data_IF_126674198306
#
_entry.id   IF_126674198306
#
_cell.length_a   1.000
_cell.length_b   1.000
_cell.length_c   1.000
_cell.angle_alpha   90.00
_cell.angle_beta   90.00
_cell.angle_gamma   90.00
#
_symmetry.space_group_name_H-M   'P 1'
#
loop_
_entity.id
_entity.type
_entity.pdbx_description
1 polymer ?
#
# COMPACT_ATOMS: atom_id res chain seq x y z
N UNK A 1 -10.42 -9.62 21.79
CA UNK A 1 -10.70 -9.50 20.58
C UNK A 1 -11.98 -9.07 20.33
N UNK A 2 -12.71 -7.76 20.10
CA UNK A 2 -13.88 -7.50 19.70
C UNK A 2 -14.42 -8.18 18.56
N UNK A 3 -16.00 -9.07 18.31
CA UNK A 3 -15.91 -9.30 17.04
C UNK A 3 -17.14 -8.61 16.57
N UNK A 4 -17.42 -7.80 15.25
CA UNK A 4 -18.52 -7.35 15.22
C UNK A 4 -18.30 -7.19 13.47
N UNK A 5 -19.33 -6.44 13.28
CA UNK A 5 -19.80 -6.12 11.61
C UNK A 5 -19.15 -5.01 10.92
N UNK A 6 -18.48 -4.38 10.04
CA UNK A 6 -18.05 -3.48 10.05
C UNK A 6 -19.00 -2.31 9.74
N UNK A 7 -20.32 -2.64 9.10
CA UNK A 7 -21.56 -1.93 9.47
C UNK A 7 -21.74 -1.46 9.91
N UNK A 8 -21.41 -2.24 11.45
CA UNK A 8 -22.27 -1.27 13.02
C UNK A 8 -20.73 -0.27 13.53
N UNK A 9 -19.92 -0.73 13.33
CA UNK A 9 -18.50 0.03 13.78
C UNK A 9 -18.66 1.54 13.68
N UNK A 10 -18.86 1.97 15.27
CA UNK A 10 -18.90 3.54 15.36
C UNK A 10 -17.43 3.36 16.19
N UNK A 11 -16.51 4.37 15.70
CA UNK A 11 -15.66 4.69 16.59
C UNK A 11 -15.58 4.81 17.97
N UNK A 12 -15.40 4.61 19.47
CA UNK A 12 -16.32 5.18 20.86
C UNK A 12 -15.50 6.19 21.12
N UNK A 13 -14.11 6.50 20.46
CA UNK A 13 -13.48 8.06 20.76
C UNK A 13 -12.82 8.52 19.75
N UNK A 14 -12.43 9.85 20.11
CA UNK A 14 -11.58 10.74 19.31
C UNK A 14 -9.92 10.07 19.05
N UNK A 15 -9.23 9.49 17.94
CA UNK A 15 -8.42 8.80 17.71
C UNK A 15 -7.56 9.82 16.68
N UNK A 16 -6.19 9.50 16.46
CA UNK A 16 -5.11 10.24 15.65
C UNK A 16 -5.03 8.99 14.35
N UNK A 17 -5.30 8.04 14.14
CA UNK A 17 -5.14 7.68 12.87
C UNK A 17 -6.60 6.31 12.74
N UNK A 18 -7.03 5.88 11.61
CA UNK A 18 -7.51 4.84 11.41
C UNK A 18 -6.87 3.92 10.59
N UNK A 19 -6.96 2.69 10.58
CA UNK A 19 -6.14 1.87 9.55
C UNK A 19 -7.37 0.94 8.90
N UNK A 20 -7.68 0.57 7.70
CA UNK A 20 -8.44 0.18 7.03
C UNK A 20 -7.74 -0.79 5.57
N UNK A 21 -6.79 -1.70 5.69
CA UNK A 21 -6.60 -2.52 4.57
C UNK A 21 -7.17 -3.49 4.29
N UNK A 22 -7.36 -3.86 2.90
CA UNK A 22 -7.95 -4.76 2.82
C UNK A 22 -9.76 -5.24 2.70
N UNK A 23 -10.35 -3.95 3.56
CA UNK A 23 -11.45 -4.34 4.45
C UNK A 23 -12.60 -3.62 4.21
N UNK A 24 -12.50 -2.47 3.27
CA UNK A 24 -13.87 -1.31 3.29
C UNK A 24 -14.24 -2.14 1.82
N UNK A 25 -13.32 -2.58 0.68
CA UNK A 25 -14.23 -3.34 -0.26
C UNK A 25 -15.10 -4.15 0.06
N UNK A 26 -15.34 -5.04 0.86
CA UNK A 26 -16.61 -6.01 1.42
C UNK A 26 -18.09 -5.32 1.59
N UNK A 27 -17.96 -3.95 1.20
CA UNK A 27 -19.36 -3.54 1.41
C UNK A 27 -19.81 -2.64 0.86
N UNK A 28 -20.88 -2.32 0.63
CA UNK A 28 -20.97 -1.52 -0.13
C UNK A 28 -21.02 -0.02 -0.44
N UNK A 29 -21.27 0.67 -1.27
CA UNK A 29 -21.01 2.34 -1.47
C UNK A 29 -21.74 3.15 -0.11
N UNK A 30 -23.23 2.29 -0.49
CA UNK A 30 -24.19 2.89 1.35
C UNK A 30 -23.59 2.41 2.26
N UNK A 31 -22.66 1.90 2.76
CA UNK A 31 -22.12 1.59 3.53
C UNK A 31 -20.85 1.90 4.26
N UNK A 32 -20.06 2.03 3.19
CA UNK A 32 -18.42 2.31 3.73
C UNK A 32 -18.75 4.00 3.27
N UNK A 33 -19.75 4.54 2.61
CA UNK A 33 -18.98 5.86 3.04
C UNK A 33 -19.68 6.78 4.32
N UNK A 34 -21.17 6.44 4.51
CA UNK A 34 -21.40 6.78 5.96
C UNK A 34 -20.41 6.23 7.00
N UNK A 35 -19.53 4.95 7.71
CA UNK A 35 -18.72 4.90 7.81
C UNK A 35 -17.27 5.75 7.83
N UNK A 36 -16.79 6.15 6.85
CA UNK A 36 -15.66 7.30 6.53
C UNK A 36 -16.71 8.72 6.93
N UNK A 37 -17.45 9.05 6.92
CA UNK A 37 -18.04 10.02 7.63
C UNK A 37 -18.13 10.06 8.54
N UNK A 38 -18.80 8.87 10.11
CA UNK A 38 -18.21 9.10 10.78
C UNK A 38 -17.04 8.70 11.41
N UNK A 39 -15.97 8.05 10.73
CA UNK A 39 -14.28 7.80 10.87
C UNK A 39 -14.35 9.35 10.98
N UNK A 40 -14.03 9.76 10.10
CA UNK A 40 -13.42 11.55 9.65
C UNK A 40 -14.05 12.13 10.52
N UNK A 41 -15.45 12.04 11.29
CA UNK A 41 -16.00 13.55 12.22
C UNK A 41 -15.10 13.16 13.80
N UNK A 42 -14.71 11.71 13.66
CA UNK A 42 -13.81 11.35 15.10
C UNK A 42 -12.33 11.58 15.05
N UNK A 43 -12.41 11.49 14.31
CA UNK A 43 -10.36 11.58 13.97
C UNK A 43 -9.95 12.60 14.25
N UNK A 44 -8.95 13.26 15.13
CA UNK A 44 -8.11 14.46 15.38
C UNK A 44 -7.73 15.25 14.33
N UNK A 45 -7.74 16.76 14.56
CA UNK A 45 -7.11 17.45 13.75
C UNK A 45 -5.60 17.07 13.73
N UNK A 46 -5.34 17.17 12.12
CA UNK A 46 -3.36 16.48 12.01
C UNK A 46 -3.60 14.41 11.86
N UNK A 47 -4.57 14.18 12.64
CA UNK A 47 -4.65 12.60 12.28
C UNK A 47 -4.62 11.78 10.98
N UNK A 48 -4.39 11.02 10.92
CA UNK A 48 -4.08 10.21 9.82
C UNK A 48 -5.68 9.06 9.19
N UNK A 49 -5.47 8.91 7.66
CA UNK A 49 -6.59 7.80 7.52
C UNK A 49 -5.68 6.73 6.39
N UNK A 50 -5.19 5.80 6.71
CA UNK A 50 -4.42 5.05 5.46
C UNK A 50 -5.72 3.40 5.43
N UNK A 51 -5.94 3.99 4.09
CA UNK A 51 -6.60 2.61 3.65
C UNK A 51 -5.64 1.97 2.14
N UNK A 52 -5.81 0.37 2.18
CA UNK A 52 -5.92 0.00 1.08
C UNK A 52 -7.70 -0.52 0.60
N UNK A 53 -7.43 -0.51 -0.84
CA UNK A 53 -8.77 -1.36 -1.55
C UNK A 53 -8.35 -1.96 -2.58
N UNK A 54 -9.13 -3.07 -2.91
CA UNK A 54 -9.15 -3.83 -4.24
C UNK A 54 -10.04 -3.10 -4.95
N UNK A 55 -9.58 -2.97 -6.40
CA UNK A 55 -10.67 -2.42 -7.21
C UNK A 55 -10.32 -3.01 -8.63
N UNK A 56 -11.33 -3.42 -9.29
CA UNK A 56 -11.80 -3.94 -10.56
C UNK A 56 -11.55 -3.24 -11.84
N UNK A 57 -10.41 -3.86 -12.14
CA UNK A 57 -10.96 -2.87 -14.08
C UNK A 57 -10.25 -4.06 -14.56
N UNK A 58 -10.82 -3.72 -15.81
CA UNK A 58 -11.21 -4.49 -17.17
C UNK A 58 -9.74 -5.35 -17.61
N UNK A 59 -8.30 -5.29 -17.11
CA UNK A 59 -7.72 -5.91 -17.59
C UNK A 59 -6.91 -6.53 -16.09
N UNK A 60 -7.36 -6.29 -14.85
CA UNK A 60 -7.22 -6.96 -13.89
C UNK A 60 -8.92 -6.91 -12.84
N UNK A 61 -9.75 -7.95 -13.12
CA UNK A 61 -11.69 -8.04 -12.35
C UNK A 61 -11.03 -8.46 -11.55
N UNK A 62 -11.46 -8.05 -10.17
CA UNK A 62 -11.76 -8.74 -8.82
C UNK A 62 -12.39 -10.34 -9.47
N UNK A 63 -11.50 -11.11 -8.65
CA UNK A 63 -11.80 -12.95 -8.88
C UNK A 63 -13.55 -12.69 -7.58
N UNK A 64 -14.27 -13.48 -8.69
CA UNK A 64 -15.30 -13.75 -8.16
C UNK A 64 -15.19 -14.57 -6.25
N UNK A 65 -14.02 -15.30 -5.97
CA UNK A 65 -13.54 -15.40 -4.84
C UNK A 65 -13.61 -14.64 -4.16
N UNK A 66 -13.22 -13.62 -4.29
CA UNK A 66 -12.93 -12.18 -3.14
C UNK A 66 -14.53 -11.94 -2.83
N UNK A 67 -15.27 -12.35 -2.77
CA UNK A 67 -16.65 -11.58 -2.15
C UNK A 67 -16.62 -10.40 -2.28
N UNK A 68 -16.05 -10.02 -3.53
CA UNK A 68 -15.83 -8.19 -3.16
C UNK A 68 -17.19 -7.54 -3.94
N UNK A 69 -17.78 -6.45 -2.58
CA UNK A 69 -18.88 -6.00 -3.48
C UNK A 69 -18.91 -5.00 -4.28
N UNK A 70 -17.98 -4.95 -5.43
CA UNK A 70 -17.26 -4.20 -6.47
C UNK A 70 -18.57 -2.76 -6.66
N UNK A 71 -17.86 -1.99 -5.30
CA UNK A 71 -18.55 -1.11 -4.96
C UNK A 71 -17.42 0.51 -4.53
N UNK A 72 -16.38 0.13 -5.20
CA UNK A 72 -15.05 1.00 -4.78
C UNK A 72 -15.09 1.58 -6.48
N UNK A 73 -14.44 2.59 -6.41
CA UNK A 73 -14.12 3.04 -8.20
C UNK A 73 -12.95 3.81 -7.55
N UNK A 74 -11.75 3.67 -8.50
CA UNK A 74 -10.73 5.03 -8.44
C UNK A 74 -11.57 6.23 -8.11
N UNK A 75 -10.93 6.97 -7.56
CA UNK A 75 -11.01 8.47 -7.43
C UNK A 75 -12.35 8.58 -6.30
N UNK A 76 -12.85 7.34 -5.93
CA UNK A 76 -13.99 7.61 -4.41
C UNK A 76 -13.65 8.20 -3.27
N UNK A 77 -12.30 7.60 -2.97
CA UNK A 77 -11.31 7.77 -1.65
C UNK A 77 -10.67 9.65 -1.91
N UNK A 78 -10.36 9.58 -2.78
CA UNK A 78 -9.52 11.47 -3.13
C UNK A 78 -10.88 12.30 -2.67
N UNK A 79 -12.22 11.58 -3.73
CA UNK A 79 -13.35 13.05 -3.54
C UNK A 79 -13.71 12.76 -2.07
N UNK A 80 -13.76 11.80 -1.51
CA UNK A 80 -14.35 12.00 -0.04
C UNK A 80 -13.85 12.48 0.70
N UNK A 81 -12.26 13.06 0.50
CA UNK A 81 -11.22 13.55 1.30
C UNK A 81 -10.32 14.69 0.84
N UNK A 82 -11.41 15.43 -0.43
CA UNK A 82 -11.08 16.73 -1.15
C UNK A 82 -10.63 18.00 -0.14
N UNK A 83 -11.34 17.55 0.80
CA UNK A 83 -11.07 18.68 2.22
C UNK A 83 -10.11 18.20 3.29
N UNK A 84 -8.91 17.17 2.70
CA UNK A 84 -8.59 16.38 3.46
C UNK A 84 -6.70 16.97 3.00
N UNK A 85 -5.97 16.70 3.46
CA UNK A 85 -4.20 16.29 2.51
C UNK A 85 -4.44 14.92 2.29
N UNK A 86 -4.29 14.87 1.23
CA UNK A 86 -4.20 13.54 -0.01
C UNK A 86 -2.71 13.23 0.06
N UNK A 87 -1.30 12.84 0.77
CA UNK A 87 -0.62 12.37 1.05
C UNK A 87 0.05 11.09 -0.10
N UNK A 88 -0.93 10.38 0.28
CA UNK A 88 -0.74 9.05 -1.27
C UNK A 88 -1.85 8.87 -1.69
N UNK A 89 -2.11 8.76 -2.97
CA UNK A 89 -3.61 8.34 -3.83
C UNK A 89 -2.77 6.77 -4.53
N UNK A 90 -1.87 5.64 -4.69
CA UNK A 90 -1.39 5.22 -5.84
C UNK A 90 -2.16 4.01 -6.11
N UNK A 91 -2.36 3.77 -7.15
CA UNK A 91 -3.34 2.65 -8.33
C UNK A 91 -2.49 1.64 -9.05
N UNK A 92 -2.33 0.51 -8.44
CA UNK A 92 -0.78 -0.62 -9.03
C UNK A 92 -2.16 -2.07 -8.92
N UNK A 93 -1.54 -2.27 -10.02
CA UNK A 93 -1.76 -4.29 -10.03
C UNK A 93 -0.80 -4.49 -9.41
N UNK A 94 -0.97 -5.70 -8.24
CA UNK A 94 0.40 -6.41 -7.41
C UNK A 94 -0.31 -7.80 -8.22
N UNK A 95 0.74 -8.75 -8.09
CA UNK A 95 0.91 -10.05 -8.10
C UNK A 95 1.27 -10.97 -7.01
N UNK A 96 0.27 -11.45 -5.59
CA UNK A 96 0.11 -11.92 -4.56
C UNK A 96 0.36 -13.50 -4.13
N UNK A 97 1.10 -13.86 -3.95
CA UNK A 97 0.87 -15.53 -3.43
C UNK A 97 1.03 -15.75 -2.14
N UNK A 98 -0.35 -16.80 -1.80
CA UNK A 98 -0.47 -17.58 -0.65
C UNK A 98 -0.39 -19.16 -0.87
N UNK A 99 0.50 -19.34 0.32
CA UNK A 99 0.21 -20.75 0.49
C UNK A 99 -1.13 -21.76 -0.02
N UNK A 100 -0.74 -22.49 -0.71
CA UNK A 100 -1.82 -23.33 -1.15
C UNK A 100 -2.92 -22.36 -2.25
N UNK A 101 -3.01 -20.99 -2.33
CA UNK A 101 -3.38 -20.15 -3.77
C UNK A 101 -2.50 -19.97 -4.75
N UNK A 102 -2.80 -20.20 -5.97
CA UNK A 102 -1.75 -19.70 -6.90
C UNK A 102 -1.46 -18.10 -7.26
N UNK A 103 -0.59 -18.06 -7.69
CA UNK A 103 -0.28 -16.54 -8.21
C UNK A 103 -1.19 -15.68 -9.21
N UNK A 104 -1.81 -15.08 -8.13
CA UNK A 104 -3.18 -14.23 -8.98
C UNK A 104 -2.39 -12.49 -8.85
N UNK A 105 -3.34 -11.76 -9.45
CA UNK A 105 -3.11 -10.33 -9.38
C UNK A 105 -4.40 -8.89 -8.93
N UNK A 106 -4.11 -8.50 -8.53
CA UNK A 106 -5.25 -7.14 -7.71
C UNK A 106 -4.75 -6.12 -8.49
N UNK A 107 -5.85 -5.16 -8.67
CA UNK A 107 -5.85 -4.07 -9.02
C UNK A 107 -6.00 -3.10 -7.11
N UNK A 108 -4.81 -2.49 -7.06
CA UNK A 108 -5.22 -2.19 -5.37
C UNK A 108 -4.79 -0.64 -5.44
N UNK A 109 -6.09 -0.07 -4.93
CA UNK A 109 -6.07 1.29 -4.45
C UNK A 109 -5.50 1.43 -3.07
N UNK A 110 -3.96 2.19 -2.72
CA UNK A 110 -3.30 2.47 -1.76
C UNK A 110 -3.69 4.45 -1.21
N UNK A 111 -4.73 4.59 0.03
CA UNK A 111 -4.79 5.82 0.05
C UNK A 111 -4.23 6.15 1.45
N UNK A 112 -3.71 7.74 1.38
CA UNK A 112 -3.16 8.25 2.84
C UNK A 112 -3.15 9.18 2.36
N UNK A 113 -4.02 9.66 3.80
CA UNK A 113 -4.61 11.35 3.76
C UNK A 113 -4.54 11.54 5.19
N UNK A 114 -4.15 13.35 5.43
CA UNK A 114 -3.83 13.86 6.73
C UNK A 114 -5.24 14.90 7.01
N UNK A 115 -5.79 14.79 8.11
CA UNK A 115 -6.85 15.87 8.45
C UNK A 115 -6.33 17.12 8.66
N UNK A 116 -6.69 18.36 7.49
CA UNK A 116 -6.26 19.63 7.70
C UNK A 116 -6.69 19.99 9.21
N UNK A 117 -6.33 21.40 9.34
CA UNK A 117 -6.38 22.36 10.82
C UNK A 117 -5.37 21.67 11.81
N UNK A 118 -4.32 20.75 11.68
CA UNK A 118 -2.96 21.03 12.85
C UNK A 118 -2.12 22.66 12.87
N UNK A 119 -2.30 22.67 13.67
CA UNK A 119 -1.40 23.86 13.91
C UNK A 119 0.25 23.45 13.56
N UNK A 120 0.58 22.28 13.60
CA UNK A 120 1.94 21.38 13.61
C UNK A 120 2.03 21.56 12.12
N UNK A 121 2.70 21.75 11.96
CA UNK A 121 3.87 21.40 10.15
C UNK A 121 4.08 19.89 10.13
N UNK A 122 3.45 19.21 9.51
CA UNK A 122 4.20 17.49 9.45
C UNK A 122 5.00 17.72 8.05
N UNK A 123 6.18 17.31 8.20
CA UNK A 123 7.36 17.80 7.07
C UNK A 123 7.78 16.60 6.26
N UNK A 124 6.48 16.36 5.63
CA UNK A 124 6.23 15.16 4.78
C UNK A 124 6.94 15.51 3.33
N UNK A 125 7.76 15.43 2.42
CA UNK A 125 8.23 15.41 1.11
C UNK A 125 7.66 14.17 0.36
N UNK A 126 7.15 14.33 -0.92
CA UNK A 126 6.72 13.14 -1.80
C UNK A 126 7.74 13.29 -2.57
N UNK A 127 8.39 12.15 -2.66
CA UNK A 127 9.89 11.54 -3.43
C UNK A 127 9.09 10.81 -4.58
N UNK A 128 8.66 11.65 -5.95
CA UNK A 128 8.70 10.45 -7.08
C UNK A 128 9.61 9.11 -7.32
N UNK A 129 9.33 8.23 -7.22
CA UNK A 129 10.26 7.36 -7.35
C UNK A 129 10.21 6.48 -8.97
N UNK A 130 9.36 7.24 -9.80
CA UNK A 130 9.35 7.13 -11.25
C UNK A 130 10.88 7.44 -11.92
N UNK A 131 11.81 6.61 -11.72
CA UNK A 131 13.27 6.93 -12.58
C UNK A 131 13.08 6.58 -14.02
N UNK A 132 13.92 7.15 -14.48
CA UNK A 132 14.35 6.91 -16.11
C UNK A 132 14.39 4.95 -15.98
N UNK A 133 14.76 4.42 -15.19
CA UNK A 133 15.04 2.66 -15.32
C UNK A 133 13.85 2.15 -15.91
N UNK A 134 13.47 1.31 -16.76
CA UNK A 134 12.52 0.19 -17.02
C UNK A 134 12.73 -1.23 -16.94
N UNK A 135 12.08 -1.75 -16.26
CA UNK A 135 12.06 -3.08 -16.36
C UNK A 135 11.39 -3.34 -17.90
N UNK A 136 11.95 -4.07 -18.82
CA UNK A 136 11.54 -4.45 -19.85
C UNK A 136 10.13 -5.82 -19.28
N UNK A 137 8.88 -5.91 -19.71
CA UNK A 137 8.13 -6.59 -19.26
C UNK A 137 8.06 -8.07 -19.31
N UNK A 138 9.29 -8.29 -20.34
CA UNK A 138 9.27 -9.74 -20.37
C UNK A 138 10.23 -9.77 -19.50
N UNK A 139 11.30 -9.31 -19.21
CA UNK A 139 11.74 -9.92 -18.07
C UNK A 139 11.20 -9.51 -16.54
N UNK A 140 10.25 -8.75 -16.50
CA UNK A 140 9.18 -8.52 -15.60
C UNK A 140 8.39 -9.85 -15.41
N UNK A 141 7.77 -10.29 -16.43
CA UNK A 141 7.04 -11.40 -16.23
C UNK A 141 7.85 -12.56 -15.51
N UNK A 142 8.70 -13.06 -16.27
CA UNK A 142 9.76 -14.00 -16.29
C UNK A 142 10.29 -13.94 -14.91
N UNK A 143 10.34 -13.58 -14.23
CA UNK A 143 11.03 -13.27 -12.50
C UNK A 143 9.78 -14.13 -11.49
N UNK A 144 9.76 -15.01 -11.41
CA UNK A 144 9.05 -15.82 -10.51
C UNK A 144 8.93 -14.94 -8.71
N UNK A 145 7.81 -14.79 -8.44
CA UNK A 145 7.65 -15.02 -6.87
C UNK A 145 8.29 -16.08 -6.34
N UNK A 146 9.04 -15.78 -5.38
CA UNK A 146 9.46 -16.80 -4.28
C UNK A 146 11.37 -16.62 -4.57
N UNK A 147 11.37 -15.90 -5.83
CA UNK A 147 13.55 -15.55 -6.36
C UNK A 147 13.84 -15.17 -5.06
N UNK A 148 15.23 -15.61 -4.77
CA UNK A 148 16.19 -14.78 -4.17
C UNK A 148 16.55 -14.18 -5.13
N UNK A 149 17.40 -12.39 -4.44
CA UNK A 149 17.42 -11.15 -5.12
C UNK A 149 18.57 -11.28 -5.30
N UNK A 150 19.62 -12.33 -5.57
CA UNK A 150 20.61 -12.65 -6.03
C UNK A 150 20.43 -13.37 -7.05
N UNK A 151 19.44 -14.25 -7.05
CA UNK A 151 19.08 -15.03 -8.32
C UNK A 151 18.45 -14.08 -9.47
N UNK A 152 17.56 -12.77 -8.91
CA UNK A 152 16.72 -12.17 -10.01
C UNK A 152 18.12 -11.24 -10.12
N UNK A 153 19.16 -11.01 -9.64
CA UNK A 153 20.57 -10.09 -9.86
C UNK A 153 21.21 -10.83 -11.20
N UNK A 154 21.32 -12.10 -11.48
CA UNK A 154 21.65 -13.30 -12.08
C UNK A 154 21.08 -13.34 -13.58
N UNK A 155 19.83 -12.28 -13.50
CA UNK A 155 18.81 -12.68 -14.40
C UNK A 155 19.22 -11.37 -15.76
N UNK A 156 20.18 -9.77 -14.98
CA UNK A 156 20.34 -8.75 -15.43
C UNK A 156 19.88 -7.75 -15.02
N UNK A 157 18.87 -8.05 -13.51
CA UNK A 157 17.87 -7.07 -13.06
C UNK A 157 18.69 -6.15 -11.94
N UNK A 158 18.74 -5.09 -12.24
CA UNK A 158 19.87 -4.27 -11.39
C UNK A 158 19.15 -2.85 -10.96
N UNK A 159 18.15 -2.67 -9.79
CA UNK A 159 17.47 -1.47 -9.32
C UNK A 159 18.86 -0.50 -9.72
N UNK A 160 18.41 1.04 -9.90
CA UNK A 160 19.47 1.87 -9.52
C UNK A 160 18.77 2.89 -8.11
N UNK A 161 17.55 2.75 -8.01
CA UNK A 161 16.50 2.86 -7.30
C UNK A 161 16.02 1.86 -6.12
N UNK A 162 16.22 1.84 -4.76
CA UNK A 162 15.70 0.58 -3.96
C UNK A 162 15.60 1.72 -2.78
N UNK A 163 14.44 1.16 -2.26
CA UNK A 163 13.46 1.95 -1.37
C UNK A 163 13.19 0.67 -0.28
N UNK A 164 14.11 0.56 0.44
CA UNK A 164 14.50 0.48 1.45
C UNK A 164 13.78 0.29 3.12
N UNK A 165 13.12 -1.04 3.88
CA UNK A 165 12.50 -0.22 5.15
C UNK A 165 13.41 -1.15 6.19
N UNK A 166 13.93 -0.88 6.88
CA UNK A 166 14.08 -2.00 8.30
C UNK A 166 13.78 -1.54 9.26
N UNK A 167 12.89 -2.86 10.02
CA UNK A 167 12.46 -2.82 11.03
C UNK A 167 13.10 -3.50 12.12
N UNK A 168 14.15 -2.97 13.21
CA UNK A 168 14.49 -3.93 13.98
C UNK A 168 14.18 -4.64 15.06
N UNK A 169 14.63 -5.16 15.35
CA UNK A 169 13.87 -5.88 16.89
C UNK A 169 12.60 -6.88 16.35
N UNK A 170 11.94 -6.83 15.20
CA UNK A 170 10.51 -7.65 14.51
C UNK A 170 11.54 -8.70 14.10
N UNK A 171 10.17 -9.52 14.15
CA UNK A 171 9.85 -11.20 13.44
C UNK A 171 9.02 -11.31 13.28
N UNK A 172 8.20 -10.92 12.07
CA UNK A 172 7.26 -11.44 11.13
C UNK A 172 7.12 -13.19 10.94
N UNK A 173 7.82 -13.53 11.14
CA UNK A 173 8.07 -15.00 10.59
C UNK A 173 8.14 -15.85 11.28
N UNK A 174 8.32 -15.45 12.75
CA UNK A 174 7.58 -16.08 13.71
C UNK A 174 7.76 -15.48 15.00
N UNK A 175 6.57 -15.95 15.62
CA UNK A 175 6.16 -15.27 17.22
C UNK A 175 6.71 -15.49 17.86
N UNK A 176 7.78 -16.10 17.74
CA UNK A 176 8.30 -17.04 19.60
C UNK A 176 10.31 -16.27 18.74
N UNK A 177 10.80 -16.56 18.17
CA UNK A 177 11.65 -16.06 17.71
C UNK A 177 12.39 -14.71 17.50
N UNK A 178 13.20 -14.11 17.96
CA UNK A 178 13.63 -12.96 17.93
C UNK A 178 14.66 -12.84 16.73
N UNK A 179 14.52 -12.74 15.26
CA UNK A 179 15.94 -12.70 14.18
C UNK A 179 16.21 -11.51 14.34
N UNK A 180 17.47 -11.29 13.24
CA UNK A 180 17.72 -10.23 13.19
C UNK A 180 17.07 -9.57 11.87
N UNK A 181 17.12 -7.86 12.35
CA UNK A 181 16.18 -6.92 11.11
C UNK A 181 15.26 -7.34 10.55
N UNK A 182 14.11 -7.41 10.76
CA UNK A 182 12.95 -7.52 9.32
C UNK A 182 13.30 -6.71 8.01
N UNK A 183 13.25 -7.03 6.97
CA UNK A 183 13.65 -6.16 5.96
C UNK A 183 12.86 -6.30 4.92
N UNK A 184 12.47 -5.21 4.12
CA UNK A 184 11.21 -4.90 3.21
C UNK A 184 12.43 -3.80 2.14
N UNK A 185 12.37 -4.74 0.61
CA UNK A 185 13.16 -3.81 -0.37
C UNK A 185 11.91 -4.19 -1.40
N UNK A 186 11.92 -2.53 -1.92
CA UNK A 186 11.15 -2.09 -2.75
C UNK A 186 12.27 -1.44 -4.26
N UNK A 187 12.18 -2.38 -5.11
CA UNK A 187 13.21 -2.07 -6.31
C UNK A 187 12.40 -1.49 -7.71
N UNK A 188 12.72 -0.26 -7.84
CA UNK A 188 11.91 0.60 -9.10
C UNK A 188 12.57 0.52 -9.70
N UNK A 189 12.07 0.22 -11.14
CA UNK A 189 11.66 0.61 -12.55
C UNK A 189 10.71 1.38 -13.03
N UNK A 190 10.73 2.58 -13.22
CA UNK A 190 9.41 3.13 -13.64
C UNK A 190 7.94 3.00 -12.71
N UNK A 191 7.21 2.21 -13.91
CA UNK A 191 6.47 1.77 -13.38
C UNK A 191 6.15 0.82 -12.86
N UNK A 192 7.37 -0.41 -12.56
CA UNK A 192 7.56 -1.85 -12.33
C UNK A 192 8.30 -1.82 -11.26
N UNK A 193 7.86 -2.62 -10.19
CA UNK A 193 8.46 -2.77 -8.96
C UNK A 193 8.39 -4.16 -8.24
N UNK A 194 9.86 -4.44 -8.18
CA UNK A 194 9.93 -6.08 -7.28
C UNK A 194 9.68 -5.65 -5.99
N UNK A 195 9.12 -6.75 -5.08
CA UNK A 195 9.44 -6.12 -3.98
C UNK A 195 9.78 -7.61 -2.95
N UNK A 196 11.10 -7.21 -2.31
CA UNK A 196 11.81 -8.24 -1.60
C UNK A 196 11.59 -8.29 0.25
N UNK A 197 11.04 -9.24 0.81
CA UNK A 197 11.17 -9.44 1.63
C UNK A 197 12.29 -10.32 2.23
N UNK A 198 12.99 -9.82 3.61
CA UNK A 198 14.45 -10.85 3.38
C UNK A 198 15.30 -11.70 2.43
N UNK A 199 14.78 -10.24 1.34
CA UNK A 199 15.83 -11.11 0.29
C UNK A 199 15.02 -12.07 -0.69
N UNK A 200 13.52 -12.30 -0.27
CA UNK A 200 12.62 -13.31 -0.97
C UNK A 200 11.83 -12.31 -2.17
N UNK A 201 11.41 -12.39 -3.15
CA UNK A 201 10.83 -11.89 -4.42
C UNK A 201 9.21 -12.35 -3.55
N UNK A 202 8.61 -11.40 -2.80
CA UNK A 202 7.50 -11.65 -2.07
C UNK A 202 6.44 -10.81 -3.11
N UNK A 203 6.81 -10.41 -3.73
CA UNK A 203 5.46 -9.14 -4.72
C UNK A 203 6.33 -8.62 -5.83
N UNK A 204 5.42 -8.21 -6.99
CA UNK A 204 5.15 -7.86 -7.85
C UNK A 204 4.47 -6.75 -8.37
N UNK A 205 4.64 -5.61 -8.55
CA UNK A 205 4.13 -4.58 -8.89
C UNK A 205 4.14 -3.99 -10.42
N UNK A 206 2.82 -3.15 -10.80
CA UNK A 206 3.01 -2.49 -12.24
C UNK A 206 1.54 -1.45 -11.73
N UNK A 207 2.53 -0.50 -11.41
CA UNK A 207 1.54 0.82 -11.04
C UNK A 207 1.14 2.08 -12.40
N UNK A 208 -0.33 2.41 -11.90
CA UNK A 208 -0.97 2.97 -13.16
C UNK A 208 -0.47 4.66 -12.33
N UNK A 209 -0.25 5.07 -11.75
CA UNK A 209 0.24 6.62 -10.67
C UNK A 209 1.30 5.92 -10.93
N UNK A 210 2.31 7.58 -10.89
CA UNK A 210 3.72 7.47 -10.39
C UNK A 210 4.07 7.06 -8.88
N UNK A 211 4.66 5.64 -9.00
CA UNK A 211 5.31 5.38 -7.87
C UNK A 211 5.82 6.67 -6.38
N UNK A 212 5.42 6.90 -5.18
CA UNK A 212 6.09 7.26 -4.41
C UNK A 212 6.20 7.17 -3.15
N UNK A 213 7.01 7.98 -2.65
CA UNK A 213 8.02 7.62 -1.40
C UNK A 213 7.91 8.78 -0.47
N UNK A 214 7.55 8.47 1.00
CA UNK A 214 6.83 9.57 2.08
C UNK A 214 8.35 9.17 2.70
N UNK A 215 9.16 11.50 2.79
CA UNK A 215 10.55 11.44 3.32
C UNK A 215 10.03 11.69 4.88
N UNK A 216 10.69 12.06 5.61
CA UNK A 216 10.83 13.30 6.70
C UNK A 216 12.03 14.85 6.12
N UNK A 217 11.54 15.85 5.64
CA UNK A 217 12.06 16.75 5.02
C UNK A 217 13.25 16.90 6.10
N UNK A 218 13.25 16.84 7.61
CA UNK A 218 14.64 16.79 8.73
C UNK A 218 15.72 16.02 8.21
N UNK A 219 15.19 14.74 7.56
CA UNK A 219 16.63 14.00 7.76
C UNK A 219 17.17 14.63 6.51
N UNK A 220 17.49 15.35 5.32
CA UNK A 220 17.79 15.90 4.34
C UNK A 220 18.18 17.49 4.45
N UNK A 221 19.31 17.59 5.07
CA UNK A 221 19.63 18.95 5.21
C UNK A 221 20.03 18.93 3.34
N UNK A 222 19.38 20.38 2.90
CA UNK A 222 20.00 20.42 1.68
C UNK A 222 21.66 20.62 1.25
N UNK A 223 22.61 19.84 1.40
CA UNK A 223 23.95 20.36 0.22
C UNK A 223 23.71 21.06 -1.22
#
# INVERSE_FOLDING_TARGET
MIEGRIEDLVPDENYDLALAHSSLHFVTKDVWIPLLREMRQRTKPGGFHNFTSIIGIPRYPVPHECRHANSFDRGDLDSQYADWQILRSDFYAKWDSHPGIPTHVHAVEKFLSRKANSVERFDLMKVDLSNSDSLPLILFDSVPLGADATAVKSMGVHPRHVNRIEMPEWNMTSPTELASNYVVEDWIFGKHVLQFTQRILTGKYEYFTSPVSLRNSSNYSTE
#
